data_IF_455523608493
#
_entry.id   IF_455523608493
#
_cell.length_a   1.000
_cell.length_b   1.000
_cell.length_c   1.000
_cell.angle_alpha   90.00
_cell.angle_beta   90.00
_cell.angle_gamma   90.00
#
_symmetry.space_group_name_H-M   'P 1'
#
loop_
_entity.id
_entity.type
_entity.pdbx_description
1 polymer ?
#
# COMPACT_ATOMS: atom_id res chain seq x y z
N UNK A 1 2.71 22.32 -5.90
CA UNK A 1 1.49 20.99 -5.28
C UNK A 1 0.72 21.25 -6.51
N UNK A 2 0.75 19.77 -6.46
CA UNK A 2 -0.22 19.24 -7.98
C UNK A 2 -1.52 19.18 -7.20
N UNK A 3 -2.38 19.57 -7.57
CA UNK A 3 -4.10 19.36 -7.35
C UNK A 3 -4.39 18.62 -8.33
N UNK A 4 -4.70 17.08 -7.40
CA UNK A 4 -5.38 16.15 -8.59
C UNK A 4 -6.99 16.42 -8.36
N UNK A 5 -8.31 16.27 -9.14
CA UNK A 5 -9.22 16.62 -9.58
C UNK A 5 -9.66 15.19 -10.07
N UNK A 6 -10.86 14.49 -9.58
CA UNK A 6 -11.45 13.35 -9.98
C UNK A 6 -11.98 13.36 -10.99
N UNK A 7 -11.54 12.79 -12.26
CA UNK A 7 -12.45 12.89 -13.58
C UNK A 7 -13.70 12.37 -13.49
N UNK A 8 -14.78 12.90 -14.15
CA UNK A 8 -16.10 12.22 -14.37
C UNK A 8 -16.08 10.93 -14.72
N UNK A 9 -16.85 10.12 -13.89
CA UNK A 9 -16.31 8.34 -14.05
C UNK A 9 -16.77 7.77 -15.08
N UNK A 10 -15.88 7.11 -16.02
CA UNK A 10 -16.36 5.99 -17.37
C UNK A 10 -16.89 4.56 -16.72
N UNK A 11 -17.36 3.95 -17.41
CA UNK A 11 -17.94 2.67 -17.03
C UNK A 11 -16.95 1.68 -16.63
N UNK A 12 -17.64 1.16 -15.64
CA UNK A 12 -16.82 0.58 -14.47
C UNK A 12 -15.97 -0.88 -15.56
N UNK A 13 -16.34 -1.18 -16.63
CA UNK A 13 -15.61 -2.16 -17.89
C UNK A 13 -14.62 -1.51 -18.35
N UNK A 14 -14.33 -0.59 -18.74
CA UNK A 14 -13.51 0.24 -19.34
C UNK A 14 -12.60 0.45 -18.11
N UNK A 15 -12.51 0.48 -16.74
CA UNK A 15 -11.31 0.77 -16.36
C UNK A 15 -10.35 -0.45 -15.86
N UNK A 16 -10.80 -1.80 -16.70
CA UNK A 16 -9.58 -2.65 -16.47
C UNK A 16 -8.78 -2.78 -17.49
N UNK A 17 -9.04 -2.34 -18.61
CA UNK A 17 -7.88 -2.13 -19.86
C UNK A 17 -7.25 -1.65 -20.27
N UNK A 18 -7.38 -0.32 -19.40
CA UNK A 18 -6.69 1.06 -19.23
C UNK A 18 -4.93 0.80 -18.74
N UNK A 19 -4.31 1.32 -19.52
CA UNK A 19 -2.52 1.29 -18.42
C UNK A 19 -2.77 2.13 -17.65
N UNK A 20 -1.73 1.65 -16.87
CA UNK A 20 -1.67 2.16 -15.46
C UNK A 20 -1.55 3.85 -15.45
N UNK A 21 -0.88 4.55 -16.56
CA UNK A 21 -0.72 6.28 -16.29
C UNK A 21 -2.34 6.57 -17.00
N UNK A 22 -3.11 6.02 -17.13
CA UNK A 22 -4.56 6.51 -17.35
C UNK A 22 -5.50 6.48 -16.58
N UNK A 23 -5.21 5.25 -15.39
CA UNK A 23 -5.72 4.71 -14.40
C UNK A 23 -5.56 5.90 -12.84
N UNK A 24 -6.59 6.07 -12.30
CA UNK A 24 -6.96 6.91 -11.19
C UNK A 24 -5.55 6.56 -9.69
N UNK A 25 -5.53 4.81 -9.97
CA UNK A 25 -4.04 4.56 -9.08
C UNK A 25 -2.69 4.91 -9.76
N UNK A 26 -2.06 5.54 -10.73
CA UNK A 26 -1.37 6.11 -10.83
C UNK A 26 -0.45 6.95 -9.86
N UNK A 27 -1.64 7.90 -9.56
CA UNK A 27 -1.13 8.29 -8.44
C UNK A 27 -0.32 8.41 -7.21
N UNK A 28 -0.69 6.97 -6.93
CA UNK A 28 0.07 6.03 -6.16
C UNK A 28 1.59 5.95 -6.27
N UNK A 29 1.76 4.83 -7.99
CA UNK A 29 3.25 5.42 -7.76
C UNK A 29 3.71 6.41 -8.18
N UNK A 30 3.16 7.60 -8.62
CA UNK A 30 3.67 9.46 -8.58
C UNK A 30 4.11 9.45 -7.46
N UNK A 31 2.81 9.05 -6.24
CA UNK A 31 3.46 8.87 -4.63
C UNK A 31 4.92 8.30 -4.70
N UNK A 32 4.73 7.11 -4.40
CA UNK A 32 5.91 6.49 -3.99
C UNK A 32 6.94 6.77 -5.23
N UNK A 33 6.78 7.71 -6.58
CA UNK A 33 8.27 7.60 -7.06
C UNK A 33 9.35 9.32 -6.35
N UNK A 34 8.13 10.03 -5.53
CA UNK A 34 8.58 11.00 -5.04
C UNK A 34 9.17 10.17 -3.75
N UNK A 35 8.44 9.50 -3.34
CA UNK A 35 9.51 9.23 -1.76
C UNK A 35 10.30 8.30 -2.08
N UNK A 36 10.48 7.86 -3.52
CA UNK A 36 11.74 7.29 -3.46
C UNK A 36 13.30 8.31 -3.68
N UNK A 37 12.42 9.40 -4.30
CA UNK A 37 13.54 10.57 -4.84
C UNK A 37 13.72 11.21 -3.29
N UNK A 38 12.90 11.04 -2.23
CA UNK A 38 13.84 11.66 -0.96
C UNK A 38 14.54 10.96 -0.41
N UNK A 39 14.30 9.43 -0.66
CA UNK A 39 15.32 8.44 -0.16
C UNK A 39 16.74 8.72 -0.67
N UNK A 40 16.63 9.35 -1.78
CA UNK A 40 17.75 9.10 -2.77
C UNK A 40 18.72 10.39 -1.95
N UNK A 41 17.81 11.33 -2.01
CA UNK A 41 18.05 13.16 -1.41
C UNK A 41 18.59 12.55 0.36
N UNK A 42 18.44 12.15 0.88
CA UNK A 42 18.61 11.74 2.12
C UNK A 42 18.76 10.38 2.38
N UNK A 43 19.75 9.81 2.50
CA UNK A 43 20.32 8.12 2.34
C UNK A 43 20.12 7.35 3.84
N UNK A 44 20.42 8.90 4.58
CA UNK A 44 20.37 7.98 6.21
C UNK A 44 19.61 8.07 6.78
N UNK A 45 17.82 8.94 6.11
CA UNK A 45 16.67 8.98 6.76
C UNK A 45 15.81 7.84 6.19
N UNK A 46 15.38 6.85 7.14
CA UNK A 46 14.27 5.95 6.47
C UNK A 46 13.43 6.91 6.32
N UNK A 47 12.24 6.91 4.88
CA UNK A 47 11.53 7.00 4.23
C UNK A 47 10.39 5.63 3.95
N UNK A 48 9.11 6.33 4.84
CA UNK A 48 8.20 4.85 4.92
C UNK A 48 7.08 5.33 3.96
N UNK A 49 6.34 5.12 3.25
CA UNK A 49 5.35 5.68 2.28
C UNK A 49 3.70 4.63 2.93
N UNK A 50 2.97 5.39 3.23
CA UNK A 50 1.94 4.62 3.42
C UNK A 50 0.66 4.84 2.77
N UNK A 51 -0.59 3.81 2.20
CA UNK A 51 -1.51 3.76 1.58
C UNK A 51 -2.62 2.99 2.38
N UNK A 52 -3.65 3.53 1.78
CA UNK A 52 -5.12 2.82 2.21
C UNK A 52 -5.35 1.43 0.89
N UNK A 53 -6.41 1.10 0.97
CA UNK A 53 -6.61 -0.09 0.08
C UNK A 53 -6.81 0.06 -1.32
N UNK A 54 -6.39 1.45 -1.76
CA UNK A 54 -6.15 1.96 -3.10
C UNK A 54 -4.96 1.50 -3.66
N UNK A 55 -4.21 2.13 -2.66
CA UNK A 55 -2.54 1.84 -3.33
C UNK A 55 -2.24 0.31 -2.82
N UNK A 56 -3.00 -0.03 -2.67
CA UNK A 56 -2.69 -2.11 -3.10
C UNK A 56 -2.63 -2.64 -4.75
N UNK A 57 -2.01 -2.26 -5.11
CA UNK A 57 -2.03 -2.38 -6.69
C UNK A 57 -0.33 -3.03 -7.18
N UNK A 58 -0.56 -3.93 -8.03
CA UNK A 58 0.13 -4.95 -8.71
C UNK A 58 1.80 -4.02 -9.07
N UNK A 59 1.82 -3.01 -9.76
CA UNK A 59 2.55 -2.11 -10.27
C UNK A 59 3.39 -1.79 -9.31
N UNK A 60 2.97 -1.16 -8.03
CA UNK A 60 3.82 -1.08 -6.99
C UNK A 60 4.86 -1.61 -6.75
N UNK A 61 4.25 -2.47 -6.07
CA UNK A 61 4.80 -3.92 -5.74
C UNK A 61 5.95 -4.15 -6.73
N UNK A 62 6.04 -4.75 -7.85
CA UNK A 62 6.82 -4.70 -9.00
C UNK A 62 8.02 -3.32 -9.15
N UNK A 63 7.67 -2.81 -9.22
CA UNK A 63 8.37 -1.07 -8.88
C UNK A 63 9.04 -1.27 -7.80
N UNK A 64 8.49 -1.66 -6.86
CA UNK A 64 9.70 -1.32 -5.44
C UNK A 64 10.57 -2.63 -5.37
N UNK A 65 9.95 -3.92 -6.28
CA UNK A 65 11.03 -4.69 -6.28
C UNK A 65 12.15 -4.49 -7.36
N UNK A 66 12.01 -3.85 -8.20
CA UNK A 66 12.78 -3.35 -9.03
C UNK A 66 13.99 -2.71 -8.79
N UNK A 67 13.54 -1.89 -7.73
CA UNK A 67 14.62 -0.82 -6.94
C UNK A 67 15.85 -1.36 -6.16
N UNK A 68 16.98 -0.92 -6.11
CA UNK A 68 17.96 -1.24 -5.21
C UNK A 68 17.25 -0.99 -3.89
N UNK A 69 17.47 -1.66 -2.45
CA UNK A 69 17.28 -1.52 -1.20
C UNK A 69 17.15 -0.11 -0.84
N UNK A 70 18.65 0.23 -1.13
CA UNK A 70 19.50 1.73 -0.59
C UNK A 70 18.56 2.83 -1.71
N UNK A 71 17.75 2.92 -2.62
CA UNK A 71 17.35 3.62 -3.37
C UNK A 71 15.45 3.68 -3.10
N UNK A 72 15.58 3.13 -2.63
CA UNK A 72 13.73 2.58 -2.60
C UNK A 72 13.21 3.32 -0.99
N UNK A 73 12.40 3.97 -1.19
CA UNK A 73 11.69 4.07 -0.18
C UNK A 73 10.64 2.92 0.71
N UNK A 74 10.90 2.66 1.87
CA UNK A 74 9.88 1.33 2.22
C UNK A 74 8.53 1.61 2.59
N UNK A 75 7.42 0.67 2.50
CA UNK A 75 6.29 1.03 2.46
C UNK A 75 5.27 0.18 3.26
N UNK A 76 4.12 0.33 3.53
CA UNK A 76 2.88 0.38 4.66
C UNK A 76 1.48 0.23 3.82
N UNK A 77 1.44 -0.78 2.91
CA UNK A 77 -0.04 -0.93 2.46
C UNK A 77 -1.31 -1.62 3.24
N UNK A 78 -2.35 -1.01 3.31
CA UNK A 78 -3.03 -2.09 3.47
C UNK A 78 -3.78 -2.62 2.81
N UNK A 79 -3.60 -4.09 2.86
CA UNK A 79 -4.17 -5.20 1.74
C UNK A 79 -5.26 -5.02 1.64
N UNK A 80 -6.07 -5.04 0.27
CA UNK A 80 -7.23 -5.41 0.17
C UNK A 80 -7.48 -6.31 -0.84
N UNK A 81 -6.30 -7.02 -1.44
CA UNK A 81 -6.55 -8.98 -2.69
C UNK A 81 -5.78 -9.35 -1.57
N UNK A 82 -6.75 -10.70 -1.86
CA UNK A 82 -5.96 -11.52 -1.54
C UNK A 82 -5.59 -12.32 -2.76
N UNK A 83 -4.25 -11.75 -2.58
CA UNK A 83 -3.62 -12.21 -4.10
C UNK A 83 -2.30 -13.29 -3.57
N UNK A 84 -1.74 -13.96 -4.86
CA UNK A 84 -0.74 -15.14 -4.53
C UNK A 84 0.44 -14.33 -4.82
N UNK A 85 1.23 -14.94 -3.48
CA UNK A 85 2.50 -14.89 -3.16
C UNK A 85 3.54 -15.96 -3.54
N UNK A 86 4.93 -15.03 -3.98
CA UNK A 86 5.78 -16.39 -4.05
C UNK A 86 6.09 -16.65 -5.48
N UNK A 87 7.34 -17.05 -5.92
CA UNK A 87 7.56 -17.82 -7.00
C UNK A 87 7.08 -19.26 -7.16
N UNK A 88 6.54 -20.03 -8.18
CA UNK A 88 6.77 -21.28 -7.67
C UNK A 88 5.34 -21.86 -8.29
N UNK A 89 5.00 -23.42 -8.44
CA UNK A 89 4.19 -24.07 -8.56
C UNK A 89 3.16 -23.84 -7.42
N UNK A 90 3.72 -23.94 -6.18
CA UNK A 90 3.35 -23.67 -4.87
C UNK A 90 2.23 -22.87 -4.72
N UNK A 91 0.75 -22.60 -4.75
CA UNK A 91 0.25 -21.69 -4.65
C UNK A 91 0.15 -20.94 -3.45
N UNK A 92 0.66 -20.24 -2.62
CA UNK A 92 0.62 -19.24 -1.45
C UNK A 92 -0.14 -17.94 -1.69
N UNK A 93 -0.59 -17.29 -0.75
CA UNK A 93 -1.89 -16.53 -0.82
C UNK A 93 -1.49 -15.79 0.50
N UNK A 94 -1.75 -14.62 0.38
CA UNK A 94 -1.40 -13.58 1.73
C UNK A 94 -2.16 -13.46 2.86
N UNK A 95 -3.46 -14.14 2.82
CA UNK A 95 -4.05 -14.67 3.72
C UNK A 95 -3.66 -15.75 4.79
N UNK A 96 -3.55 -16.84 3.93
CA UNK A 96 -3.16 -17.87 4.60
C UNK A 96 -1.88 -17.67 4.95
N UNK A 97 -0.97 -17.08 4.60
CA UNK A 97 0.61 -17.20 4.78
C UNK A 97 0.44 -16.12 6.60
N UNK A 98 -0.62 -15.27 6.24
CA UNK A 98 -0.29 -14.32 7.43
C UNK A 98 -0.73 -14.95 8.98
N UNK A 99 -1.65 -15.46 8.47
CA UNK A 99 -2.09 -16.73 9.57
C UNK A 99 -1.18 -17.74 9.97
N UNK A 100 -0.41 -18.55 9.17
CA UNK A 100 0.77 -19.00 9.82
C UNK A 100 1.58 -18.01 10.20
N UNK A 101 2.22 -16.99 9.91
CA UNK A 101 3.07 -16.47 10.57
C UNK A 101 2.98 -16.00 12.31
N UNK A 102 3.94 -15.83 12.80
CA UNK A 102 4.12 -15.65 14.40
C UNK A 102 4.03 -14.06 14.49
N UNK A 103 3.41 -13.94 14.97
CA UNK A 103 3.21 -12.16 15.52
C UNK A 103 4.59 -12.17 16.40
N UNK A 104 4.70 -10.84 15.66
CA UNK A 104 6.04 -9.75 15.93
C UNK A 104 6.00 -9.61 17.46
N UNK A 105 4.43 -8.55 17.77
CA UNK A 105 4.59 -8.36 19.18
C UNK A 105 2.86 -7.98 19.07
N UNK A 106 2.47 -7.13 20.29
CA UNK A 106 1.43 -6.24 20.42
C UNK A 106 1.41 -5.13 20.66
N UNK A 107 0.45 -4.30 19.90
CA UNK A 107 0.35 -2.83 20.15
C UNK A 107 -0.79 -2.63 20.98
N UNK A 108 -0.72 -1.64 21.90
CA UNK A 108 -2.13 -1.00 22.72
C UNK A 108 -1.82 0.29 22.24
N UNK A 109 -3.03 0.72 21.39
CA UNK A 109 -3.16 2.32 21.06
C UNK A 109 -4.77 2.69 21.44
N UNK A 110 -4.35 3.81 22.48
CA UNK A 110 -5.50 4.74 23.19
C UNK A 110 -6.42 5.61 21.92
N UNK A 111 -7.42 5.02 21.86
CA UNK A 111 -7.96 5.91 20.68
C UNK A 111 -8.93 7.04 21.37
N UNK A 112 -8.44 8.51 21.09
CA UNK A 112 -9.47 9.64 21.50
C UNK A 112 -10.95 9.09 21.39
N UNK A 113 -11.48 9.49 22.33
CA UNK A 113 -12.76 9.50 22.95
C UNK A 113 -13.80 10.41 22.10
N UNK A 114 -14.38 9.81 21.06
CA UNK A 114 -15.46 10.39 20.02
C UNK A 114 -16.68 10.54 20.79
N UNK A 115 -17.12 11.73 20.92
CA UNK A 115 -18.04 11.92 22.28
C UNK A 115 -19.46 11.96 21.63
N UNK A 116 -19.69 11.25 21.25
CA UNK A 116 -20.75 10.63 20.39
C UNK A 116 -20.99 9.06 20.24
N UNK A 117 -20.12 8.45 20.44
CA UNK A 117 -19.37 6.78 20.70
C UNK A 117 -18.56 6.43 21.89
N UNK A 118 -19.26 5.40 22.08
CA UNK A 118 -18.86 4.58 23.36
C UNK A 118 -17.64 3.99 22.64
N UNK A 119 -16.33 3.75 23.48
CA UNK A 119 -15.11 3.27 23.43
C UNK A 119 -14.93 1.48 22.79
N UNK A 120 -14.57 1.63 21.74
CA UNK A 120 -14.28 0.74 21.13
C UNK A 120 -12.83 -0.14 21.37
N UNK A 121 -13.00 -1.58 22.09
CA UNK A 121 -11.85 -2.30 21.76
C UNK A 121 -11.92 -2.46 20.61
N UNK A 122 -10.76 -2.29 19.75
CA UNK A 122 -10.60 -3.09 18.71
C UNK A 122 -9.77 -4.66 18.99
N UNK A 123 -9.89 -5.76 19.10
CA UNK A 123 -9.30 -7.03 18.94
C UNK A 123 -8.22 -6.68 17.95
N UNK A 124 -7.01 -6.75 18.97
CA UNK A 124 -5.96 -7.31 17.62
C UNK A 124 -6.01 -8.88 16.94
N UNK A 125 -5.97 -8.78 16.24
CA UNK A 125 -5.58 -10.72 15.78
C UNK A 125 -4.97 -10.13 14.50
#
# INVERSE_FOLDING_TARGET
MKVWQRPEQPVAQQRKSKPIEEKESDRWLEGYHCACKVKQACPATLVVTMADREGDIQEWFVEAMRREPSQRAEFIIRAKCHRRIGPGAVQRYVWAEMQQTRSLGTLTIELARQPERPPRLAPSR
#
